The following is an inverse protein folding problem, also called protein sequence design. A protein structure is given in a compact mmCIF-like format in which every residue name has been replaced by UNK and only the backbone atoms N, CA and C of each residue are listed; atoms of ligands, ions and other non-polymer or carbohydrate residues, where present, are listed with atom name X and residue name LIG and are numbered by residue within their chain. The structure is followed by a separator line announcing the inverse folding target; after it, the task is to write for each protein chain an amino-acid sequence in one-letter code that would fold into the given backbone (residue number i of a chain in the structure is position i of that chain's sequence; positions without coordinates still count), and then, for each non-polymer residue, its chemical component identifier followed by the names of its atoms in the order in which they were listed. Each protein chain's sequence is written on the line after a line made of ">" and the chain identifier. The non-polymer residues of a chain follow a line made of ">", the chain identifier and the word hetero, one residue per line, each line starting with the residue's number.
data_IF_204469409211
#
_entry.id   IF_204469409211
#
_cell.length_a   1.000
_cell.length_b   1.000
_cell.length_c   1.000
_cell.angle_alpha   90.00
_cell.angle_beta   90.00
_cell.angle_gamma   90.00
#
_symmetry.space_group_name_H-M   'P 1'
#
loop_
_entity.id
_entity.type
_entity.pdbx_description
1 polymer ?
#
# COMPACT_ATOMS: atom_id res chain seq x y z
N UNK A 1 39.08 79.42 27.63
CA UNK A 1 38.00 79.05 25.59
C UNK A 1 38.23 77.46 25.88
N UNK A 2 38.75 76.34 26.72
CA UNK A 2 39.68 75.17 26.48
C UNK A 2 38.61 74.27 27.18
N UNK A 3 37.82 74.15 28.35
CA UNK A 3 36.51 73.70 28.62
C UNK A 3 35.66 73.80 27.96
N UNK A 4 34.85 74.40 27.15
CA UNK A 4 33.75 74.38 26.83
C UNK A 4 33.82 73.32 25.51
N UNK A 5 35.22 73.47 24.42
CA UNK A 5 35.44 72.55 23.73
C UNK A 5 35.59 71.06 24.28
N UNK A 6 36.09 70.66 25.29
CA UNK A 6 35.89 69.23 26.05
C UNK A 6 34.61 69.01 26.10
N UNK A 7 33.63 69.94 26.37
CA UNK A 7 32.24 69.40 27.11
C UNK A 7 31.32 68.96 25.51
N UNK A 8 31.63 69.79 24.37
CA UNK A 8 31.07 69.58 23.45
C UNK A 8 31.39 68.43 22.29
N UNK A 9 32.55 68.00 22.70
CA UNK A 9 33.36 66.80 22.52
C UNK A 9 32.76 65.60 22.95
N UNK A 10 32.77 65.48 24.13
CA UNK A 10 32.19 63.94 25.11
C UNK A 10 30.55 63.88 24.54
N UNK A 11 29.99 65.20 24.23
CA UNK A 11 28.42 65.15 23.82
C UNK A 11 28.12 64.85 23.08
N UNK A 12 28.97 65.09 21.74
CA UNK A 12 28.92 63.93 20.47
C UNK A 12 29.50 62.80 20.34
N UNK A 13 29.98 62.56 21.21
CA UNK A 13 30.31 60.77 21.09
C UNK A 13 29.13 60.05 21.81
N UNK A 14 28.48 60.66 22.25
CA UNK A 14 27.47 59.91 22.93
C UNK A 14 25.98 59.41 21.89
N UNK A 15 25.74 59.70 20.56
CA UNK A 15 25.11 59.69 19.93
C UNK A 15 25.39 58.87 18.32
N UNK A 16 25.89 57.78 18.96
CA UNK A 16 25.90 56.52 18.34
C UNK A 16 24.74 56.01 17.71
N UNK A 17 23.59 55.62 17.20
CA UNK A 17 23.16 55.06 16.42
C UNK A 17 23.79 52.93 17.35
N UNK A 18 23.12 52.38 18.40
CA UNK A 18 23.22 51.22 18.20
C UNK A 18 22.34 50.08 17.39
N UNK A 19 23.23 49.48 16.64
CA UNK A 19 22.10 48.62 15.55
C UNK A 19 21.58 47.74 15.90
N UNK A 20 20.37 47.53 16.63
CA UNK A 20 20.39 46.04 17.33
C UNK A 20 20.47 45.71 15.79
N UNK A 21 21.26 44.15 15.84
CA UNK A 21 20.93 43.29 14.64
C UNK A 21 19.72 42.32 14.58
N UNK A 22 19.37 42.47 13.54
CA UNK A 22 17.95 41.27 13.23
C UNK A 22 18.23 40.01 14.33
N UNK A 23 17.47 39.62 14.50
CA UNK A 23 17.14 38.30 15.23
C UNK A 23 16.86 37.38 14.35
N UNK A 24 17.60 36.35 14.25
CA UNK A 24 17.22 35.34 13.08
C UNK A 24 16.11 34.40 13.83
N UNK A 25 15.35 34.36 12.77
CA UNK A 25 14.10 33.72 13.35
C UNK A 25 13.71 32.68 11.65
N UNK A 26 13.40 31.74 12.41
CA UNK A 26 13.13 30.56 11.38
C UNK A 26 11.90 30.13 11.24
N UNK A 27 10.61 30.19 9.99
CA UNK A 27 9.26 29.57 10.24
C UNK A 27 8.86 28.14 10.35
N UNK A 28 8.53 27.84 11.54
CA UNK A 28 8.58 26.03 12.17
C UNK A 28 7.55 25.92 11.60
N UNK A 29 6.85 25.08 11.50
CA UNK A 29 4.93 24.81 11.20
C UNK A 29 5.02 23.46 11.82
N UNK A 30 4.63 22.55 12.39
CA UNK A 30 4.48 21.32 12.99
C UNK A 30 2.71 21.22 13.02
N UNK A 31 2.20 19.99 12.95
CA UNK A 31 0.99 19.25 12.95
C UNK A 31 0.83 18.88 14.36
N UNK A 32 -0.81 18.78 14.92
CA UNK A 32 -0.84 17.75 15.52
C UNK A 32 -1.44 16.01 15.75
N UNK A 33 -0.65 15.79 16.22
CA UNK A 33 -0.52 14.14 16.16
C UNK A 33 -2.65 14.02 16.38
N UNK A 34 -2.74 12.94 15.56
CA UNK A 34 -4.24 12.41 15.08
C UNK A 34 -3.77 10.95 15.43
N UNK A 35 -4.61 10.54 16.39
CA UNK A 35 -5.24 9.11 15.85
C UNK A 35 -6.00 8.30 14.73
N UNK A 36 -5.53 7.19 14.26
CA UNK A 36 -6.54 7.27 12.92
C UNK A 36 -5.58 5.62 12.56
N UNK A 37 -7.12 5.30 11.89
CA UNK A 37 -6.71 4.06 11.50
C UNK A 37 -6.25 3.72 9.89
N UNK A 38 -4.60 3.49 10.14
CA UNK A 38 -4.12 3.17 8.88
C UNK A 38 -4.64 2.47 8.10
N UNK A 39 -4.87 2.82 6.99
CA UNK A 39 -5.61 1.69 5.53
C UNK A 39 -5.04 2.43 4.33
N UNK A 40 -3.96 1.42 4.57
CA UNK A 40 -3.39 1.32 3.11
C UNK A 40 -3.32 -0.08 1.98
N UNK A 41 -3.68 0.23 0.64
CA UNK A 41 -4.03 -0.45 -0.11
C UNK A 41 -2.85 -1.65 -0.45
N UNK A 42 -2.71 -2.84 -0.77
CA UNK A 42 -1.94 -3.63 -0.65
C UNK A 42 -2.72 -4.91 -1.94
N UNK A 43 -1.90 -4.84 -2.96
CA UNK A 43 -2.33 -5.38 -4.21
C UNK A 43 -1.70 -6.98 -4.14
N UNK A 44 -2.69 -7.86 -4.33
CA UNK A 44 -2.34 -9.56 -4.24
C UNK A 44 -2.72 -10.07 -5.57
N UNK A 45 -1.45 -11.20 -5.51
CA UNK A 45 -1.84 -11.88 -6.73
C UNK A 45 -2.59 -13.15 -6.62
N UNK A 46 -3.02 -14.08 -7.03
CA UNK A 46 -3.53 -15.54 -6.50
C UNK A 46 -3.68 -16.76 -8.12
N UNK A 47 -4.11 -18.17 -7.86
CA UNK A 47 -4.51 -18.49 -8.76
C UNK A 47 -5.92 -19.38 -8.64
N UNK A 48 -6.93 -19.06 -9.59
CA UNK A 48 -8.24 -19.91 -9.62
C UNK A 48 -8.10 -21.13 -10.02
N UNK A 49 -8.77 -22.15 -8.45
CA UNK A 49 -8.17 -23.41 -8.15
C UNK A 49 -9.82 -24.37 -8.58
N UNK A 50 -10.34 -24.94 -8.99
CA UNK A 50 -11.28 -26.01 -8.94
C UNK A 50 -12.08 -26.25 -7.33
N UNK A 51 -13.58 -25.96 -6.79
CA UNK A 51 -13.75 -26.27 -5.63
C UNK A 51 -13.29 -28.09 -5.85
N UNK A 52 -12.38 -28.27 -4.80
CA UNK A 52 -11.94 -29.03 -4.03
C UNK A 52 -13.26 -30.18 -3.44
N UNK A 53 -14.59 -29.99 -3.27
CA UNK A 53 -15.66 -30.22 -2.51
C UNK A 53 -16.44 -30.77 -4.05
N UNK A 54 -16.50 -30.31 -5.42
CA UNK A 54 -17.03 -30.14 -6.43
C UNK A 54 -16.37 -31.41 -7.23
N UNK A 55 -15.01 -31.41 -6.47
CA UNK A 55 -14.55 -32.64 -7.50
C UNK A 55 -14.88 -34.26 -7.33
N UNK A 56 -15.05 -35.25 -8.35
CA UNK A 56 -15.54 -36.37 -8.29
C UNK A 56 -14.25 -37.46 -9.23
N UNK A 57 -14.02 -38.30 -8.36
CA UNK A 57 -13.22 -39.28 -9.07
C UNK A 57 -14.52 -40.53 -9.08
N UNK A 58 -14.78 -40.87 -10.26
CA UNK A 58 -15.42 -42.00 -10.94
C UNK A 58 -14.86 -43.28 -11.00
N UNK A 59 -15.57 -44.40 -10.23
CA UNK A 59 -14.58 -45.59 -10.13
C UNK A 59 -15.76 -46.71 -10.66
N UNK A 60 -15.17 -48.02 -11.20
CA UNK A 60 -16.01 -48.86 -12.15
C UNK A 60 -16.32 -49.85 -10.73
N UNK A 61 -17.26 -50.02 -10.52
CA UNK A 61 -17.41 -51.09 -9.33
C UNK A 61 -17.17 -52.80 -9.70
N UNK A 62 -17.03 -53.13 -10.66
CA UNK A 62 -16.76 -54.40 -11.39
C UNK A 62 -15.45 -54.46 -12.54
N UNK A 63 -14.94 -55.41 -12.78
CA UNK A 63 -14.30 -55.40 -14.37
C UNK A 63 -15.24 -55.45 -15.40
N UNK A 64 -14.58 -54.93 -16.16
CA UNK A 64 -15.34 -54.71 -17.69
C UNK A 64 -14.24 -54.18 -18.78
N UNK A 65 -15.06 -53.97 -20.10
CA UNK A 65 -14.21 -53.45 -21.09
C UNK A 65 -14.91 -51.92 -21.18
N UNK A 66 -13.99 -51.20 -21.93
CA UNK A 66 -14.20 -49.45 -22.26
C UNK A 66 -14.98 -49.84 -23.43
N UNK A 67 -16.38 -49.75 -24.04
CA UNK A 67 -16.84 -49.79 -25.01
C UNK A 67 -16.41 -48.88 -26.03
N UNK A 68 -16.54 -47.73 -25.38
CA UNK A 68 -16.73 -46.31 -26.45
C UNK A 68 -16.34 -45.19 -25.04
N UNK A 69 -16.01 -44.37 -25.07
CA UNK A 69 -15.05 -42.85 -24.73
C UNK A 69 -16.35 -41.66 -25.03
N UNK A 70 -17.32 -41.14 -24.61
CA UNK A 70 -18.10 -40.66 -24.97
C UNK A 70 -17.61 -38.89 -25.24
N UNK A 71 -16.78 -38.31 -24.15
CA UNK A 71 -16.22 -36.92 -23.79
C UNK A 71 -14.64 -37.29 -23.82
N UNK A 72 -14.15 -36.01 -24.64
CA UNK A 72 -12.99 -35.79 -23.90
C UNK A 72 -12.36 -35.11 -22.66
N UNK A 73 -10.49 -35.44 -22.60
CA UNK A 73 -10.26 -33.93 -21.43
C UNK A 73 -10.30 -32.59 -21.11
N UNK A 74 -10.83 -32.11 -20.63
CA UNK A 74 -11.25 -30.60 -20.74
C UNK A 74 -12.58 -30.20 -21.35
N UNK A 75 -13.50 -31.47 -21.58
CA UNK A 75 -14.99 -31.00 -21.99
C UNK A 75 -15.83 -30.79 -21.14
N UNK A 76 -16.51 -29.84 -21.24
CA UNK A 76 -17.58 -29.42 -19.89
C UNK A 76 -18.74 -30.35 -20.44
N UNK A 77 -19.00 -30.78 -19.09
CA UNK A 77 -20.37 -31.44 -18.91
C UNK A 77 -21.10 -31.25 -17.89
N UNK A 78 -22.72 -32.16 -17.99
CA UNK A 78 -23.92 -31.59 -16.79
C UNK A 78 -23.75 -32.84 -15.72
N UNK A 79 -24.29 -32.35 -15.13
CA UNK A 79 -24.80 -33.87 -14.15
C UNK A 79 -25.53 -34.76 -15.22
N UNK A 80 -25.24 -36.31 -15.28
CA UNK A 80 -25.95 -36.88 -16.23
C UNK A 80 -25.43 -37.01 -17.27
N UNK A 81 -24.52 -36.61 -17.75
CA UNK A 81 -24.20 -36.60 -19.06
C UNK A 81 -23.11 -37.85 -19.02
N UNK A 82 -23.46 -38.79 -20.11
CA UNK A 82 -22.83 -39.89 -20.24
C UNK A 82 -21.35 -39.87 -20.88
N UNK A 83 -20.29 -40.19 -19.82
CA UNK A 83 -19.48 -40.01 -19.91
C UNK A 83 -18.73 -41.63 -20.69
N UNK A 84 -18.69 -42.32 -20.86
CA UNK A 84 -18.09 -43.56 -21.51
C UNK A 84 -19.48 -44.77 -21.31
N UNK A 85 -19.14 -45.75 -22.25
CA UNK A 85 -20.19 -46.65 -22.09
C UNK A 85 -19.20 -47.97 -21.82
N UNK A 86 -19.96 -49.00 -21.35
CA UNK A 86 -19.20 -50.07 -20.45
C UNK A 86 -19.87 -51.26 -20.62
N UNK A 87 -18.97 -52.25 -21.35
CA UNK A 87 -19.28 -53.38 -21.49
C UNK A 87 -18.86 -54.88 -20.55
N UNK A 88 -19.71 -55.73 -20.52
CA UNK A 88 -18.85 -56.85 -19.17
C UNK A 88 -19.02 -57.99 -20.41
#
# INVERSE_FOLDING_TARGET
>A
MTRCAALLLSLLLGSAPAWAADSPSVQVQTVALKQQTMTDTVSGYGVVSPDTHALQTISLPRAGQIVALLVSAGQVVKKGTPLLEFGT
#
